data_IF_374900497077
#
_entry.id   IF_374900497077
#
_cell.length_a   1.000
_cell.length_b   1.000
_cell.length_c   1.000
_cell.angle_alpha   90.00
_cell.angle_beta   90.00
_cell.angle_gamma   90.00
#
_symmetry.space_group_name_H-M   'P 1'
#
loop_
_entity.id
_entity.type
_entity.pdbx_description
1 polymer ?
#
# COMPACT_ATOMS: atom_id res chain seq x y z
N UNK A 1 -17.30 -22.76 -21.43
CA UNK A 1 -18.55 -21.48 -21.59
C UNK A 1 -18.16 -21.26 -20.57
N UNK A 2 -18.23 -19.66 -20.41
CA UNK A 2 -18.16 -19.34 -19.15
C UNK A 2 -19.01 -18.56 -18.74
N UNK A 3 -19.59 -19.48 -17.17
CA UNK A 3 -19.90 -19.37 -16.61
C UNK A 3 -20.79 -17.44 -16.05
N UNK A 4 -19.95 -16.59 -16.46
CA UNK A 4 -20.28 -15.19 -16.67
C UNK A 4 -21.51 -15.03 -17.42
N UNK A 5 -21.41 -15.96 -19.05
CA UNK A 5 -21.95 -15.27 -20.18
C UNK A 5 -23.73 -15.96 -19.66
N UNK A 6 -24.05 -16.77 -18.91
CA UNK A 6 -25.17 -17.26 -19.04
C UNK A 6 -26.09 -16.82 -18.57
N UNK A 7 -25.75 -15.77 -16.96
CA UNK A 7 -26.27 -15.13 -16.01
C UNK A 7 -26.52 -14.06 -16.75
N UNK A 8 -25.64 -13.23 -17.81
CA UNK A 8 -25.88 -12.15 -18.47
C UNK A 8 -27.26 -12.23 -19.60
N UNK A 9 -27.34 -13.67 -20.46
CA UNK A 9 -28.26 -13.58 -21.48
C UNK A 9 -29.53 -14.22 -20.35
N UNK A 10 -29.78 -14.81 -19.40
CA UNK A 10 -30.83 -14.90 -18.42
C UNK A 10 -31.33 -13.60 -18.22
N UNK A 11 -31.18 -12.55 -17.69
CA UNK A 11 -31.60 -11.51 -17.26
C UNK A 11 -32.69 -10.72 -18.52
N UNK A 12 -32.06 -11.16 -19.85
CA UNK A 12 -33.21 -10.43 -20.76
C UNK A 12 -34.60 -11.54 -20.81
N UNK A 13 -34.54 -12.60 -20.94
CA UNK A 13 -35.97 -13.29 -20.79
C UNK A 13 -36.92 -12.96 -19.56
N UNK A 14 -36.53 -11.82 -18.56
CA UNK A 14 -37.42 -12.14 -17.34
C UNK A 14 -37.86 -10.16 -17.27
N UNK A 15 -38.07 -9.65 -18.64
CA UNK A 15 -38.31 -8.02 -18.60
C UNK A 15 -39.70 -7.75 -18.14
N UNK A 16 -39.88 -7.70 -17.12
CA UNK A 16 -41.33 -7.04 -16.75
C UNK A 16 -41.61 -6.92 -15.01
N UNK A 17 -40.62 -7.27 -14.17
CA UNK A 17 -40.99 -6.56 -12.70
C UNK A 17 -38.95 -6.08 -12.27
N UNK A 18 -39.63 -5.18 -11.87
CA UNK A 18 -38.58 -4.31 -11.65
C UNK A 18 -36.88 -3.92 -12.06
N UNK A 19 -36.74 -2.79 -12.84
CA UNK A 19 -35.50 -2.45 -13.10
C UNK A 19 -35.23 -1.36 -11.55
N UNK A 20 -34.57 -2.58 -10.86
CA UNK A 20 -33.46 -1.92 -9.60
C UNK A 20 -32.34 -1.75 -10.48
N UNK A 21 -32.18 -0.22 -10.58
CA UNK A 21 -31.38 0.75 -11.01
C UNK A 21 -29.50 -0.24 -10.10
N UNK A 22 -28.96 -0.92 -10.82
CA UNK A 22 -27.84 -1.11 -10.25
C UNK A 22 -26.81 0.14 -10.37
N UNK A 23 -26.96 1.04 -9.65
CA UNK A 23 -25.21 2.26 -9.82
C UNK A 23 -24.55 1.21 -9.70
N UNK A 24 -23.67 0.87 -9.96
CA UNK A 24 -21.86 0.10 -9.52
C UNK A 24 -21.76 1.37 -9.03
N UNK A 25 -21.06 0.92 -7.36
CA UNK A 25 -20.49 1.72 -6.62
C UNK A 25 -19.17 2.33 -7.56
N UNK A 26 -19.52 3.59 -7.19
CA UNK A 26 -19.02 4.99 -8.01
C UNK A 26 -17.06 4.08 -7.74
N UNK A 27 -16.45 3.46 -8.82
CA UNK A 27 -14.95 3.51 -8.49
C UNK A 27 -14.13 4.62 -8.40
N UNK A 28 -13.55 4.52 -7.03
CA UNK A 28 -13.20 6.14 -6.08
C UNK A 28 -11.74 5.31 -6.68
N UNK A 29 -11.69 6.07 -7.71
CA UNK A 29 -9.78 5.90 -8.13
C UNK A 29 -9.05 6.72 -7.55
N UNK A 30 -7.88 6.05 -6.63
CA UNK A 30 -7.84 6.82 -5.73
C UNK A 30 -6.52 7.79 -6.12
N UNK A 31 -6.02 8.92 -5.43
CA UNK A 31 -5.32 10.09 -6.21
C UNK A 31 -4.39 9.47 -5.95
N UNK A 32 -3.69 9.52 -6.99
CA UNK A 32 -1.68 8.68 -6.92
C UNK A 32 -1.16 10.18 -7.36
N UNK A 33 -0.16 9.91 -7.16
CA UNK A 33 1.20 8.84 -6.33
C UNK A 33 -0.08 8.99 -4.24
N UNK A 34 0.33 7.78 -4.54
CA UNK A 34 -0.15 7.81 -2.39
C UNK A 34 1.15 6.50 -2.22
N UNK A 35 1.43 7.01 -0.61
CA UNK A 35 2.15 6.23 0.36
C UNK A 35 1.74 6.06 1.63
N UNK A 36 2.24 5.18 1.89
CA UNK A 36 1.33 4.08 3.39
C UNK A 36 3.05 3.62 3.93
N UNK A 37 2.94 3.85 5.63
CA UNK A 37 3.84 3.23 6.17
C UNK A 37 3.47 2.94 7.48
N UNK A 38 3.80 1.81 8.28
CA UNK A 38 3.34 1.58 9.47
C UNK A 38 3.82 2.03 10.43
N UNK A 39 3.72 1.89 11.88
CA UNK A 39 3.69 3.00 12.91
C UNK A 39 4.18 4.32 12.54
N UNK A 40 4.38 5.05 13.75
CA UNK A 40 4.38 6.58 14.39
C UNK A 40 5.25 6.88 13.61
N UNK A 41 6.43 6.22 13.09
CA UNK A 41 7.58 6.35 12.78
C UNK A 41 7.53 7.08 11.25
N UNK A 42 6.43 6.43 10.96
CA UNK A 42 6.44 5.86 9.08
C UNK A 42 5.66 7.37 9.04
N UNK A 43 5.11 8.40 9.52
CA UNK A 43 5.01 9.81 9.19
C UNK A 43 6.14 10.98 8.45
N UNK A 44 7.44 9.91 9.50
CA UNK A 44 8.75 10.72 9.08
C UNK A 44 8.95 9.56 7.97
N UNK A 45 9.24 8.73 7.44
CA UNK A 45 9.66 7.98 6.50
C UNK A 45 8.48 8.36 5.46
N UNK A 46 7.37 8.93 5.28
CA UNK A 46 6.91 9.31 4.88
C UNK A 46 6.85 10.50 4.30
N UNK A 47 7.61 11.57 4.68
CA UNK A 47 7.51 12.61 4.33
C UNK A 47 9.21 12.64 3.56
N UNK A 48 10.15 11.74 4.13
CA UNK A 48 11.42 11.81 2.71
C UNK A 48 11.12 11.15 1.81
N UNK A 49 10.39 9.71 1.58
CA UNK A 49 9.74 9.30 0.33
C UNK A 49 8.92 10.28 -0.37
N UNK A 50 7.96 11.16 -0.21
CA UNK A 50 7.16 12.35 -0.46
C UNK A 50 7.87 12.57 -1.47
N UNK A 51 9.51 13.01 -0.86
CA UNK A 51 9.94 13.78 -1.50
C UNK A 51 10.68 13.61 -3.23
N UNK A 52 10.45 12.41 -3.95
CA UNK A 52 10.55 11.65 -4.47
C UNK A 52 9.25 11.65 -5.39
N UNK A 53 8.22 11.20 -4.87
CA UNK A 53 6.76 11.04 -5.45
C UNK A 53 6.28 12.31 -6.06
N UNK A 54 6.56 13.29 -5.12
CA UNK A 54 5.61 14.92 -5.29
C UNK A 54 6.93 15.31 -6.62
N UNK A 55 8.05 14.58 -6.65
CA UNK A 55 9.23 15.36 -8.10
C UNK A 55 8.56 14.37 -9.08
N UNK A 56 7.59 13.25 -9.47
CA UNK A 56 7.18 12.29 -10.26
C UNK A 56 8.58 11.03 -10.27
N UNK A 57 9.24 11.57 -9.13
CA UNK A 57 10.03 9.85 -9.32
C UNK A 57 9.45 8.25 -9.15
N UNK A 58 10.62 7.32 -9.51
CA UNK A 58 9.87 6.32 -9.03
C UNK A 58 9.86 5.78 -7.52
N UNK A 59 8.63 4.99 -7.61
CA UNK A 59 8.11 4.39 -6.40
C UNK A 59 8.59 3.74 -5.91
N UNK A 60 9.70 2.73 -6.00
CA UNK A 60 10.50 2.05 -5.68
C UNK A 60 11.83 3.15 -4.87
N UNK A 61 12.21 3.83 -5.45
CA UNK A 61 13.26 4.74 -5.06
C UNK A 61 12.52 5.73 -3.95
N UNK A 62 11.09 6.12 -3.65
CA UNK A 62 10.52 6.51 -2.70
C UNK A 62 10.85 5.60 -1.65
N UNK A 63 10.24 4.13 -1.41
CA UNK A 63 10.14 3.46 -0.57
C UNK A 63 11.53 3.08 0.13
N UNK A 64 12.76 2.99 -0.41
CA UNK A 64 13.83 3.07 -0.42
C UNK A 64 14.18 3.80 0.47
N UNK A 65 14.03 5.11 -0.04
CA UNK A 65 14.65 6.45 0.95
C UNK A 65 13.57 6.49 2.14
N UNK A 66 12.40 6.27 1.93
CA UNK A 66 11.46 6.02 3.59
C UNK A 66 11.87 5.04 4.60
N UNK A 67 12.57 4.04 3.90
CA UNK A 67 12.96 2.98 4.70
C UNK A 67 14.45 3.56 5.46
N UNK A 68 14.92 3.36 4.98
CA UNK A 68 17.06 4.26 4.99
C UNK A 68 16.20 4.97 6.04
N UNK A 69 15.83 6.05 5.88
CA UNK A 69 15.32 7.09 7.44
C UNK A 69 15.32 6.42 8.47
N UNK A 70 14.14 5.47 8.48
CA UNK A 70 13.91 4.44 9.53
C UNK A 70 14.97 3.86 10.22
N UNK A 71 15.57 3.42 9.80
CA UNK A 71 16.86 2.59 9.62
C UNK A 71 18.21 3.08 10.32
N UNK A 72 18.07 4.57 10.34
CA UNK A 72 18.86 5.70 10.36
C UNK A 72 18.96 5.95 11.36
N UNK A 73 18.03 5.97 11.98
CA UNK A 73 17.67 6.61 13.49
C UNK A 73 17.56 5.52 14.57
N UNK A 74 18.99 6.24 15.28
CA UNK A 74 19.24 5.37 16.37
C UNK A 74 18.25 5.20 17.71
N UNK A 75 17.42 6.04 17.60
CA UNK A 75 16.24 6.72 18.74
C UNK A 75 15.37 4.78 18.43
N UNK A 76 15.34 4.76 17.22
CA UNK A 76 14.32 3.83 16.87
C UNK A 76 14.88 2.04 17.21
N UNK A 77 14.14 1.42 18.11
CA UNK A 77 14.37 -0.06 18.70
C UNK A 77 13.91 -1.20 18.22
N UNK A 78 13.45 -0.81 16.81
CA UNK A 78 12.60 -1.84 16.02
C UNK A 78 13.20 -2.25 14.48
N UNK A 79 14.02 -1.27 14.28
CA UNK A 79 14.18 -0.78 12.98
C UNK A 79 15.41 -0.51 12.78
N UNK A 80 16.42 -1.10 12.33
CA UNK A 80 17.68 -0.74 11.66
C UNK A 80 18.68 -0.62 12.74
N UNK A 81 19.68 0.23 12.44
CA UNK A 81 20.37 0.88 13.43
C UNK A 81 19.70 1.44 14.82
N UNK A 82 20.45 0.72 15.91
CA UNK A 82 20.11 0.89 17.21
C UNK A 82 18.85 0.22 17.70
N UNK A 83 18.53 -1.28 16.86
CA UNK A 83 17.27 -1.83 17.08
C UNK A 83 18.04 -2.84 18.34
N UNK A 84 17.03 -3.52 19.40
CA UNK A 84 17.11 -4.53 19.98
C UNK A 84 18.00 -5.84 19.56
N UNK A 85 19.13 -6.17 20.38
CA UNK A 85 19.74 -7.35 19.93
C UNK A 85 18.80 -8.59 20.30
N UNK A 86 19.11 -9.85 19.54
CA UNK A 86 18.95 -11.09 20.01
C UNK A 86 19.00 -11.50 21.26
N UNK A 87 19.12 -12.43 22.08
CA UNK A 87 19.51 -12.89 23.03
C UNK A 87 20.85 -13.55 23.00
N UNK A 88 21.92 -13.27 22.52
CA UNK A 88 23.09 -13.52 22.13
C UNK A 88 23.94 -12.60 21.90
N UNK A 89 23.20 -11.62 22.24
CA UNK A 89 23.30 -9.91 22.47
C UNK A 89 23.91 -9.35 20.94
N UNK A 90 23.06 -10.00 19.49
CA UNK A 90 23.73 -9.54 18.31
C UNK A 90 22.56 -9.03 17.77
N UNK A 91 22.70 -7.87 17.40
CA UNK A 91 21.73 -7.10 16.12
C UNK A 91 21.89 -7.76 14.77
N UNK A 92 20.72 -8.60 14.44
CA UNK A 92 20.12 -9.23 13.03
C UNK A 92 19.30 -8.46 12.93
N UNK A 93 19.21 -8.54 10.80
CA UNK A 93 18.15 -7.34 10.38
C UNK A 93 17.58 -8.22 9.09
N UNK A 94 16.48 -8.07 9.14
CA UNK A 94 15.65 -8.54 7.63
C UNK A 94 14.66 -7.46 7.21
N UNK A 95 14.90 -7.55 5.66
CA UNK A 95 14.40 -6.78 4.87
C UNK A 95 14.29 -7.16 3.39
N UNK A 96 13.31 -6.77 2.63
CA UNK A 96 13.05 -7.26 1.41
C UNK A 96 12.38 -6.12 1.04
N UNK A 97 12.75 -6.33 -0.63
CA UNK A 97 11.57 -4.89 -1.58
C UNK A 97 11.66 -5.54 -3.17
#
# INVERSE_FOLDING_TARGET
MERRSFIRNGIIAGTSISSYDYNPLENISATKPIMVSTWDFGKYANAEGWKILSANGHALDAIEQAARVTEADESNKTVGYGGYPDRDGRVTLDAGV
#
